data_IF_120300673983
#
_entry.id   IF_120300673983
#
_cell.length_a   1.000
_cell.length_b   1.000
_cell.length_c   1.000
_cell.angle_alpha   90.00
_cell.angle_beta   90.00
_cell.angle_gamma   90.00
#
_symmetry.space_group_name_H-M   'P 1'
#
loop_
_entity.id
_entity.type
_entity.pdbx_description
1 polymer ?
#
# COMPACT_ATOMS: atom_id res chain seq x y z
N UNK A 1 -10.94 0.71 -2.89
CA UNK A 1 -12.18 0.64 -3.95
C UNK A 1 -12.14 -0.79 -3.27
N UNK A 2 -14.06 -1.05 -3.24
CA UNK A 2 -14.03 -2.82 -3.01
C UNK A 2 -15.51 -2.91 -3.97
N UNK A 3 -15.17 -4.08 -4.86
CA UNK A 3 -16.27 -4.41 -5.80
C UNK A 3 -16.94 -5.69 -5.07
N UNK A 4 -18.05 -5.99 -5.38
CA UNK A 4 -18.66 -7.44 -4.79
C UNK A 4 -20.15 -7.45 -6.20
N UNK A 5 -19.91 -8.43 -6.98
CA UNK A 5 -20.80 -8.32 -7.67
C UNK A 5 -22.60 -9.10 -7.31
N UNK A 6 -23.44 -8.67 -7.68
CA UNK A 6 -24.68 -9.52 -7.06
C UNK A 6 -24.45 -10.94 -7.73
N UNK A 7 -24.97 -12.00 -6.99
CA UNK A 7 -24.99 -13.68 -7.39
C UNK A 7 -23.61 -14.19 -7.87
N UNK A 8 -22.60 -13.25 -7.35
CA UNK A 8 -21.38 -14.00 -7.53
C UNK A 8 -20.63 -14.43 -6.37
N UNK A 9 -20.18 -15.18 -5.59
CA UNK A 9 -18.92 -15.64 -4.86
C UNK A 9 -17.97 -14.96 -4.99
N UNK A 10 -17.41 -13.93 -5.62
CA UNK A 10 -16.17 -13.44 -5.83
C UNK A 10 -17.01 -11.95 -5.26
N UNK A 11 -15.57 -11.35 -4.21
CA UNK A 11 -15.28 -10.20 -4.22
C UNK A 11 -13.49 -8.79 -4.89
N UNK A 12 -13.85 -8.43 -5.13
CA UNK A 12 -12.60 -8.06 -5.83
C UNK A 12 -12.54 -6.40 -4.96
N UNK A 13 -10.79 -6.20 -4.28
CA UNK A 13 -10.40 -5.20 -3.82
C UNK A 13 -9.25 -4.51 -4.55
N UNK A 14 -9.41 -3.19 -4.94
CA UNK A 14 -8.36 -2.58 -5.50
C UNK A 14 -8.12 -1.16 -5.02
N UNK A 15 -6.80 -0.48 -4.65
CA UNK A 15 -6.03 0.35 -4.01
C UNK A 15 -5.24 0.89 -4.91
N UNK A 16 -5.01 2.42 -4.55
CA UNK A 16 -4.02 3.05 -5.46
C UNK A 16 -3.30 3.99 -3.81
N UNK A 17 -2.38 4.58 -3.60
CA UNK A 17 -2.12 5.14 -2.95
C UNK A 17 -0.83 6.07 -3.31
N UNK A 18 -0.25 7.26 -3.18
CA UNK A 18 0.16 7.97 -3.92
C UNK A 18 0.32 8.82 -2.41
N UNK A 19 1.74 9.05 -1.81
CA UNK A 19 1.54 9.92 -0.61
C UNK A 19 3.27 10.40 -0.69
N UNK A 20 3.66 11.40 0.12
CA UNK A 20 4.79 11.93 0.04
C UNK A 20 4.48 12.29 1.51
N UNK A 21 5.66 12.50 1.97
CA UNK A 21 6.35 12.50 3.59
C UNK A 21 7.25 13.29 3.98
N UNK A 22 7.54 14.23 4.56
CA UNK A 22 8.20 15.57 4.78
C UNK A 22 8.88 14.66 6.74
N UNK A 23 10.51 14.81 6.26
CA UNK A 23 10.82 14.53 7.72
C UNK A 23 11.83 15.70 8.05
N UNK A 24 11.13 16.34 9.23
CA UNK A 24 12.11 17.30 9.58
C UNK A 24 12.84 16.80 10.81
N UNK A 25 14.33 16.68 10.92
CA UNK A 25 15.12 16.00 11.59
C UNK A 25 14.99 17.16 12.78
N UNK A 26 14.95 16.28 14.21
CA UNK A 26 15.05 16.98 15.59
C UNK A 26 16.37 17.05 16.58
N UNK A 27 16.50 17.10 17.46
CA UNK A 27 17.94 17.55 18.03
C UNK A 27 18.40 16.30 18.54
N UNK A 28 18.18 15.18 18.64
CA UNK A 28 18.53 13.90 19.13
C UNK A 28 18.12 13.23 17.86
N UNK A 29 17.84 12.84 16.68
CA UNK A 29 17.53 12.30 15.59
C UNK A 29 18.32 11.67 14.61
N UNK A 30 18.58 10.42 14.63
CA UNK A 30 19.32 9.80 13.72
C UNK A 30 19.73 9.87 11.85
N UNK A 31 18.12 10.49 11.87
CA UNK A 31 18.09 10.78 10.37
C UNK A 31 18.43 12.10 10.12
N UNK A 32 18.45 12.80 8.28
CA UNK A 32 18.85 13.56 7.92
C UNK A 32 17.38 14.57 7.41
N UNK A 33 16.93 15.53 7.46
CA UNK A 33 15.81 16.46 7.29
C UNK A 33 15.89 16.07 5.73
N UNK A 34 15.04 15.14 5.11
CA UNK A 34 14.43 14.93 3.60
C UNK A 34 12.97 14.33 3.64
N UNK A 35 12.88 13.79 2.43
CA UNK A 35 11.50 13.60 1.69
C UNK A 35 11.45 11.92 1.03
N UNK A 36 10.31 11.20 1.58
CA UNK A 36 10.17 10.31 1.24
C UNK A 36 8.54 10.07 -0.05
N UNK A 37 8.59 9.90 -0.92
CA UNK A 37 7.50 9.16 -2.03
C UNK A 37 7.41 8.04 -2.01
N UNK A 38 5.98 7.56 -1.33
CA UNK A 38 5.13 6.32 -1.28
C UNK A 38 4.32 6.19 -2.22
N UNK A 39 4.86 5.20 -3.11
CA UNK A 39 3.43 4.82 -4.17
C UNK A 39 3.27 3.36 -4.15
N UNK A 40 1.75 2.96 -4.10
CA UNK A 40 1.74 1.93 -3.92
C UNK A 40 0.39 1.23 -4.98
N UNK A 41 0.38 -0.31 -5.56
CA UNK A 41 -0.61 -0.35 -5.88
C UNK A 41 -1.34 -2.15 -5.72
N UNK A 42 -2.58 -2.41 -4.99
CA UNK A 42 -2.87 -3.42 -4.42
C UNK A 42 -3.94 -3.91 -5.04
N UNK A 43 -3.86 -5.62 -5.18
CA UNK A 43 -5.40 -6.04 -6.20
C UNK A 43 -5.36 -7.05 -4.67
N UNK A 44 -7.24 -7.27 -4.40
CA UNK A 44 -7.16 -8.09 -3.55
C UNK A 44 -8.30 -8.51 -4.14
N UNK A 45 -8.54 -10.20 -4.24
CA UNK A 45 -9.32 -11.05 -4.50
C UNK A 45 -10.13 -12.02 -3.40
N UNK A 46 -11.00 -12.15 -3.39
CA UNK A 46 -11.82 -13.16 -2.30
C UNK A 46 -12.83 -14.12 -3.28
N UNK A 47 -12.90 -15.53 -3.09
CA UNK A 47 -13.96 -16.22 -3.29
C UNK A 47 -14.64 -16.62 -2.14
N UNK A 48 -15.89 -17.02 -2.29
CA UNK A 48 -16.49 -17.94 -0.87
C UNK A 48 -16.99 -18.55 -1.26
N UNK A 49 -16.63 -19.86 -1.44
CA UNK A 49 -17.80 -21.16 -1.48
C UNK A 49 -18.44 -21.69 -0.74
N UNK A 50 -19.01 -22.58 -0.77
CA UNK A 50 -20.15 -23.44 -0.17
C UNK A 50 -18.84 -24.11 1.49
N UNK A 51 -17.83 -24.41 1.01
CA UNK A 51 -17.28 -25.25 2.05
C UNK A 51 -15.71 -24.78 1.79
N UNK A 52 -15.40 -24.20 1.43
CA UNK A 52 -13.95 -23.28 0.91
C UNK A 52 -13.96 -21.79 0.68
N UNK A 53 -13.32 -21.09 1.13
CA UNK A 53 -12.85 -19.45 1.49
C UNK A 53 -11.43 -19.59 0.46
N UNK A 54 -11.49 -18.53 -0.53
CA UNK A 54 -9.82 -18.41 -1.02
C UNK A 54 -10.04 -16.50 -1.11
N UNK A 55 -8.94 -16.55 -0.01
CA UNK A 55 -7.80 -15.01 -0.06
C UNK A 55 -6.88 -14.53 -0.87
N UNK A 56 -6.79 -13.97 -1.53
CA UNK A 56 -5.32 -13.55 -2.41
C UNK A 56 -5.27 -11.88 -2.40
N UNK A 57 -4.04 -11.82 -2.17
CA UNK A 57 -3.34 -10.13 -2.18
C UNK A 57 -2.22 -9.91 -3.14
N UNK A 58 -2.26 -9.24 -3.49
CA UNK A 58 -0.97 -8.83 -4.68
C UNK A 58 -0.65 -7.30 -4.53
N UNK A 59 0.74 -6.78 -4.07
CA UNK A 59 1.04 -5.34 -3.95
C UNK A 59 2.26 -5.46 -4.79
N UNK A 60 2.53 -3.83 -5.16
CA UNK A 60 3.48 -3.50 -5.48
C UNK A 60 4.01 -1.67 -4.94
N UNK A 61 4.95 -1.74 -4.74
CA UNK A 61 5.30 -0.59 -3.97
C UNK A 61 6.36 -0.06 -4.69
N UNK A 62 7.03 1.27 -4.82
CA UNK A 62 7.92 2.04 -5.28
C UNK A 62 8.04 2.70 -3.63
N UNK A 63 9.24 3.07 -3.65
CA UNK A 63 9.51 4.05 -2.29
C UNK A 63 10.50 4.99 -3.01
N UNK A 64 11.06 5.97 -3.13
CA UNK A 64 11.43 7.24 -3.59
C UNK A 64 12.61 7.79 -2.21
N UNK A 65 13.24 7.66 -1.66
CA UNK A 65 13.78 8.66 -0.48
C UNK A 65 15.06 9.72 -0.69
N UNK A 66 14.42 10.75 -0.68
CA UNK A 66 15.40 11.46 -0.96
C UNK A 66 16.32 12.57 0.59
N UNK A 67 17.71 12.77 0.32
CA UNK A 67 18.04 13.46 1.54
C UNK A 67 18.12 12.81 2.89
N UNK A 68 17.25 11.80 3.34
CA UNK A 68 16.52 10.95 4.56
C UNK A 68 18.63 10.34 5.51
N UNK A 69 19.06 9.19 4.60
CA UNK A 69 19.77 9.00 4.85
C UNK A 69 21.58 9.09 4.66
N UNK A 70 21.38 9.96 3.69
CA UNK A 70 22.66 10.54 2.86
C UNK A 70 22.52 11.56 2.47
N UNK A 71 23.00 12.61 3.19
CA UNK A 71 22.40 14.16 2.29
C UNK A 71 23.65 14.69 1.51
#
# INVERSE_FOLDING_TARGET
MYWRPKLSKFQFGFSLLDADFSYQRGDNDTLFTGDETSQRIMFNLLYQGQYWEIASEVMRERVIVENILFP
#
